data_IF_124564221312
#
_entry.id   IF_124564221312
#
_cell.length_a   1.000
_cell.length_b   1.000
_cell.length_c   1.000
_cell.angle_alpha   90.00
_cell.angle_beta   90.00
_cell.angle_gamma   90.00
#
_symmetry.space_group_name_H-M   'P 1'
#
loop_
_entity.id
_entity.type
_entity.pdbx_description
1 polymer ?
#
# COMPACT_ATOMS: atom_id res chain seq x y z
N UNK A 1 16.94 -14.33 -7.07
CA UNK A 1 16.09 -13.34 -5.76
C UNK A 1 14.78 -14.38 -5.41
N UNK A 2 13.99 -14.30 -6.62
CA UNK A 2 12.33 -14.61 -6.47
C UNK A 2 12.52 -16.20 -5.44
N UNK A 3 13.37 -16.96 -6.48
CA UNK A 3 13.56 -17.88 -5.58
C UNK A 3 13.80 -18.88 -4.39
N UNK A 4 14.67 -17.91 -3.31
CA UNK A 4 14.92 -18.01 -2.21
C UNK A 4 13.77 -17.75 -1.41
N UNK A 5 12.59 -16.64 -1.70
CA UNK A 5 11.53 -16.56 -0.88
C UNK A 5 10.68 -17.29 -1.27
N UNK A 6 10.17 -18.38 -2.30
CA UNK A 6 9.71 -18.98 -2.63
C UNK A 6 10.18 -20.92 -1.67
N UNK A 7 11.14 -20.74 -1.91
CA UNK A 7 11.42 -21.92 -0.99
C UNK A 7 11.60 -21.88 0.31
N UNK A 8 11.41 -20.27 0.97
CA UNK A 8 11.35 -20.27 2.30
C UNK A 8 9.82 -20.43 2.59
N UNK A 9 8.48 -19.79 1.60
CA UNK A 9 7.03 -20.24 1.69
C UNK A 9 6.70 -21.82 1.55
N UNK A 10 7.47 -22.91 1.23
CA UNK A 10 7.41 -24.29 0.65
C UNK A 10 8.22 -24.77 2.18
N UNK A 11 9.41 -24.29 2.61
CA UNK A 11 9.86 -24.61 3.93
C UNK A 11 8.75 -24.45 5.29
N UNK A 12 7.84 -23.08 5.18
CA UNK A 12 7.33 -22.64 6.11
C UNK A 12 5.90 -23.88 5.66
N UNK A 13 5.23 -23.92 4.61
CA UNK A 13 4.14 -24.93 4.62
C UNK A 13 4.45 -26.78 4.86
N UNK A 14 5.66 -26.98 5.01
CA UNK A 14 6.13 -28.37 5.50
C UNK A 14 6.19 -28.42 7.18
N UNK A 15 6.22 -26.92 7.56
CA UNK A 15 7.01 -27.25 8.47
C UNK A 15 5.60 -27.31 10.03
N UNK A 16 4.67 -25.90 9.36
CA UNK A 16 3.11 -25.56 9.77
C UNK A 16 2.51 -26.75 9.28
N UNK A 17 2.58 -27.24 8.23
CA UNK A 17 1.37 -28.17 7.74
C UNK A 17 0.16 -27.47 7.39
N UNK A 18 0.56 -25.98 6.85
CA UNK A 18 -0.56 -25.14 6.50
C UNK A 18 -0.15 -24.77 4.91
N UNK A 19 -1.14 -24.82 4.15
CA UNK A 19 -0.61 -24.34 3.00
C UNK A 19 -1.25 -22.48 2.49
N UNK A 20 -0.38 -21.63 2.07
CA UNK A 20 -0.39 -20.34 2.21
C UNK A 20 -1.93 -20.21 1.76
N UNK A 21 -2.16 -21.15 0.66
CA UNK A 21 -3.93 -20.98 -0.22
C UNK A 21 -5.01 -21.08 1.60
N UNK A 22 -4.58 -21.62 2.20
CA UNK A 22 -5.87 -21.57 2.99
C UNK A 22 -5.42 -20.87 3.95
N UNK A 23 -4.82 -19.63 3.63
CA UNK A 23 -4.70 -18.42 5.17
C UNK A 23 -5.86 -17.76 4.78
N UNK A 24 -6.33 -17.98 6.36
CA UNK A 24 -7.42 -16.63 6.25
C UNK A 24 -7.00 -15.11 6.46
N UNK A 25 -7.09 -14.51 6.07
CA UNK A 25 -6.35 -13.05 5.62
C UNK A 25 -7.21 -12.36 6.93
N UNK A 26 -8.61 -12.40 7.59
CA UNK A 26 -9.67 -12.33 8.22
C UNK A 26 -9.32 -12.79 9.34
N UNK A 27 -8.33 -13.61 9.85
CA UNK A 27 -7.84 -14.00 10.89
C UNK A 27 -7.77 -13.18 12.26
N UNK A 28 -8.85 -13.12 12.89
CA UNK A 28 -8.73 -11.83 14.25
C UNK A 28 -7.17 -12.23 15.53
N UNK A 29 -6.65 -13.15 15.06
CA UNK A 29 -5.32 -13.61 16.22
C UNK A 29 -4.46 -13.21 15.50
N UNK A 30 -4.27 -13.04 14.61
CA UNK A 30 -3.72 -12.45 13.73
C UNK A 30 -3.48 -10.87 13.74
N UNK A 31 -5.12 -10.37 13.22
CA UNK A 31 -4.65 -8.54 13.94
C UNK A 31 -4.51 -8.39 15.09
N UNK A 32 -5.01 -9.38 16.07
CA UNK A 32 -4.34 -8.72 17.33
C UNK A 32 -3.05 -8.57 17.81
N UNK A 33 -2.05 -10.21 17.04
CA UNK A 33 -1.06 -9.72 17.28
C UNK A 33 0.01 -8.41 16.70
N UNK A 34 -0.93 -7.69 15.43
CA UNK A 34 -0.62 -6.30 15.31
C UNK A 34 -0.60 -5.75 16.06
N UNK A 35 -1.62 -5.47 16.35
CA UNK A 35 -2.03 -4.82 17.55
C UNK A 35 -1.40 -4.57 18.80
N UNK A 36 -1.12 -5.83 19.74
CA UNK A 36 -0.05 -5.97 20.46
C UNK A 36 1.00 -5.66 19.45
N UNK A 37 1.80 -5.13 18.60
CA UNK A 37 2.93 -4.75 18.74
C UNK A 37 4.20 -5.82 18.35
N UNK A 38 3.33 -7.18 18.16
CA UNK A 38 4.35 -8.59 18.31
C UNK A 38 4.43 -8.51 16.40
N UNK A 39 5.39 -7.62 16.10
CA UNK A 39 5.72 -7.63 14.57
C UNK A 39 7.21 -8.37 14.50
N UNK A 40 7.90 -8.59 15.34
CA UNK A 40 9.40 -8.94 15.27
C UNK A 40 9.77 -10.05 14.09
N UNK A 41 10.24 -10.03 13.29
CA UNK A 41 10.61 -11.40 12.22
C UNK A 41 9.77 -10.92 11.23
N UNK A 42 8.51 -10.07 10.78
CA UNK A 42 7.53 -9.65 10.01
C UNK A 42 8.24 -8.96 9.32
N UNK A 43 8.42 -9.04 7.98
CA UNK A 43 9.00 -7.93 6.69
C UNK A 43 8.13 -7.05 6.77
N UNK A 44 8.91 -5.77 6.74
CA UNK A 44 8.25 -4.49 6.43
C UNK A 44 7.36 -4.12 8.18
N UNK A 45 7.41 -5.22 9.18
CA UNK A 45 6.54 -4.73 10.38
C UNK A 45 7.50 -4.24 11.47
N UNK A 46 8.88 -4.84 11.44
CA UNK A 46 9.54 -4.74 12.52
C UNK A 46 10.71 -3.96 12.83
N UNK A 47 10.49 -3.02 11.89
CA UNK A 47 11.20 -1.43 11.94
C UNK A 47 10.34 -0.34 13.11
N UNK A 48 11.04 -0.19 13.70
CA UNK A 48 10.40 0.87 15.05
C UNK A 48 9.80 2.06 14.51
N UNK A 49 9.80 2.68 12.67
CA UNK A 49 8.68 3.25 12.25
C UNK A 49 7.42 2.65 12.02
N UNK A 50 7.27 1.18 11.30
CA UNK A 50 6.37 0.38 11.31
C UNK A 50 5.47 0.26 12.66
N UNK A 51 6.30 -0.33 13.79
CA UNK A 51 5.67 -0.43 15.27
C UNK A 51 5.10 1.01 15.67
N UNK A 52 6.31 2.73 15.18
CA UNK A 52 4.59 3.23 15.94
C UNK A 52 3.46 3.72 14.91
N UNK A 53 3.78 3.47 13.12
CA UNK A 53 3.07 3.71 12.57
C UNK A 53 1.42 2.28 13.25
N UNK A 54 1.70 1.16 13.51
CA UNK A 54 0.92 0.78 13.82
C UNK A 54 0.05 0.51 14.91
N UNK A 55 0.84 1.56 15.99
CA UNK A 55 0.34 2.08 17.31
C UNK A 55 -0.17 3.19 17.15
N UNK A 56 -0.22 4.25 16.33
CA UNK A 56 -0.86 5.14 16.20
C UNK A 56 -2.31 5.00 14.93
N UNK A 57 -2.02 4.09 14.32
CA UNK A 57 -2.98 3.87 13.81
C UNK A 57 -3.85 2.18 13.41
N UNK A 58 -5.55 2.69 13.70
CA UNK A 58 -5.89 1.20 14.24
C UNK A 58 -6.30 -0.07 13.63
N UNK A 59 -5.69 -0.95 13.83
CA UNK A 59 -5.62 -2.00 12.54
C UNK A 59 -7.29 -2.96 12.82
N UNK A 60 -7.96 -2.84 11.99
CA UNK A 60 -8.92 -4.14 12.10
C UNK A 60 -8.96 -4.56 10.89
N UNK A 61 -8.30 -4.62 9.97
CA UNK A 61 -8.43 -5.32 8.63
C UNK A 61 -7.13 -5.22 7.69
N UNK A 62 -7.13 -6.50 7.43
CA UNK A 62 -5.61 -7.04 6.40
C UNK A 62 -5.53 -5.86 5.63
N UNK A 63 -6.39 -5.01 4.70
CA UNK A 63 -6.30 -4.18 4.07
C UNK A 63 -5.52 -2.86 5.23
N UNK A 64 -5.88 -2.92 6.33
CA UNK A 64 -5.69 -1.57 6.84
C UNK A 64 -3.77 -2.16 6.93
N UNK A 65 -3.01 -3.33 7.08
CA UNK A 65 -1.84 -3.50 7.10
C UNK A 65 -1.18 -3.91 5.74
N UNK A 66 -1.81 -3.50 4.63
CA UNK A 66 -1.28 -3.33 3.52
C UNK A 66 -1.03 -2.00 3.69
N UNK A 67 -1.85 -1.02 3.79
CA UNK A 67 -1.76 0.89 3.89
C UNK A 67 -0.85 0.96 4.36
N UNK A 68 -0.56 0.55 5.53
CA UNK A 68 0.82 0.67 6.67
C UNK A 68 1.90 -0.04 6.19
N UNK A 69 2.08 -0.94 5.38
CA UNK A 69 3.02 -1.04 5.01
C UNK A 69 3.42 -0.03 4.28
N UNK A 70 2.75 0.36 2.75
CA UNK A 70 2.67 1.37 1.90
C UNK A 70 3.05 2.25 2.55
N UNK A 71 2.97 3.00 3.57
CA UNK A 71 3.04 4.18 3.96
C UNK A 71 4.64 4.23 5.20
N UNK A 72 4.70 2.47 5.23
CA UNK A 72 6.27 2.56 6.34
C UNK A 72 7.10 2.84 5.02
N UNK A 73 7.13 3.03 3.81
CA UNK A 73 8.37 3.24 3.03
C UNK A 73 7.89 4.86 2.37
N UNK A 74 7.17 5.74 3.05
CA UNK A 74 6.91 7.05 2.68
C UNK A 74 7.10 7.27 3.99
N UNK A 75 8.24 7.73 4.97
CA UNK A 75 7.96 8.74 6.13
C UNK A 75 7.66 9.97 6.17
N UNK A 76 7.90 10.53 5.09
CA UNK A 76 7.58 12.07 4.91
C UNK A 76 6.26 12.36 4.80
N UNK A 77 5.10 10.87 3.71
CA UNK A 77 4.23 11.45 3.40
C UNK A 77 3.24 11.00 4.82
N UNK A 78 3.62 10.40 5.71
CA UNK A 78 2.91 10.24 6.92
C UNK A 78 3.27 10.99 8.04
N UNK A 79 4.38 11.38 8.09
CA UNK A 79 4.74 12.70 9.44
C UNK A 79 4.10 14.29 8.47
N UNK A 80 3.81 14.40 7.43
CA UNK A 80 3.61 15.70 6.70
C UNK A 80 1.83 15.71 6.65
N UNK A 81 1.45 14.78 5.90
CA UNK A 81 -0.11 14.78 6.08
C UNK A 81 -1.06 14.27 6.05
N UNK A 82 -0.71 12.47 6.11
CA UNK A 82 -1.48 11.47 6.89
C UNK A 82 -1.95 11.29 8.14
N UNK A 83 -0.72 11.53 9.13
CA UNK A 83 -1.25 11.69 10.31
C UNK A 83 -2.13 12.59 11.03
N UNK A 84 -2.29 13.61 10.66
CA UNK A 84 -2.79 14.31 10.65
C UNK A 84 -4.44 13.93 10.13
N UNK A 85 -4.58 13.31 9.30
CA UNK A 85 -5.79 13.02 8.69
C UNK A 85 -6.86 11.80 9.25
N UNK A 86 -5.45 11.02 9.54
CA UNK A 86 -6.14 9.74 10.52
C UNK A 86 -6.63 9.97 12.25
N UNK A 87 -5.94 11.14 12.54
CA UNK A 87 -5.91 11.94 13.73
C UNK A 87 -7.80 12.36 13.83
N UNK A 88 -7.51 12.81 12.63
CA UNK A 88 -9.14 13.80 12.64
C UNK A 88 -9.94 12.47 11.86
N UNK A 89 -10.16 11.40 12.13
CA UNK A 89 -10.55 10.22 11.89
C UNK A 89 -11.34 9.55 10.74
N UNK A 90 -10.36 9.96 9.60
CA UNK A 90 -10.14 9.27 8.64
C UNK A 90 -9.86 7.56 8.47
N UNK A 91 -10.06 6.81 7.47
CA UNK A 91 -9.93 5.59 7.84
C UNK A 91 -8.32 5.19 7.21
N UNK A 92 -7.69 4.64 7.21
CA UNK A 92 -6.13 4.39 6.88
C UNK A 92 -6.56 3.84 5.35
N UNK A 93 -7.60 3.26 5.26
CA UNK A 93 -8.46 2.00 4.04
C UNK A 93 -8.69 3.47 3.33
N UNK A 94 -8.93 4.55 3.40
CA UNK A 94 -9.00 5.43 2.56
C UNK A 94 -7.89 6.69 1.88
N UNK A 95 -6.48 6.00 2.48
CA UNK A 95 -5.65 6.75 2.65
C UNK A 95 -4.73 6.29 0.68
N UNK A 96 -4.14 6.91 0.05
CA UNK A 96 -3.66 7.07 -1.48
C UNK A 96 -2.33 6.13 -0.40
N UNK A 97 -2.01 5.07 0.05
CA UNK A 97 -0.43 4.31 0.89
C UNK A 97 0.70 3.80 -0.51
N UNK A 98 0.45 3.37 -1.47
CA UNK A 98 1.14 2.76 -2.75
C UNK A 98 0.78 2.82 -4.09
N UNK A 99 1.13 2.59 -5.22
CA UNK A 99 1.40 2.97 -6.26
C UNK A 99 0.30 2.25 -6.88
N UNK A 100 -0.12 1.33 -6.70
CA UNK A 100 -1.32 0.52 -7.10
C UNK A 100 -2.31 1.55 -6.93
N UNK A 101 -2.68 2.55 -5.72
CA UNK A 101 -3.72 2.72 -4.98
C UNK A 101 -4.00 4.08 -5.85
N UNK A 102 -2.38 4.14 -6.39
CA UNK A 102 -2.52 5.72 -7.77
C UNK A 102 -2.91 5.31 -8.94
N UNK A 103 -2.80 3.99 -9.33
CA UNK A 103 -3.18 3.34 -10.93
C UNK A 103 -4.63 2.92 -10.81
N UNK A 104 -5.38 2.49 -9.79
CA UNK A 104 -6.57 2.82 -9.85
C UNK A 104 -7.53 3.61 -9.31
N UNK A 105 -6.64 4.71 -8.94
CA UNK A 105 -7.84 6.11 -8.84
C UNK A 105 -7.67 6.47 -10.15
N UNK A 106 -6.26 6.70 -10.88
CA UNK A 106 -6.04 7.02 -11.96
C UNK A 106 -6.91 6.37 -13.50
N UNK A 107 -7.05 5.16 -13.23
CA UNK A 107 -7.74 4.18 -13.79
C UNK A 107 -9.24 4.34 -13.89
N UNK A 108 -9.92 4.50 -12.99
CA UNK A 108 -11.30 4.86 -12.24
C UNK A 108 -11.80 6.27 -12.99
N UNK A 109 -11.11 7.34 -12.18
CA UNK A 109 -10.81 8.44 -12.99
C UNK A 109 -10.98 8.49 -14.84
N UNK A 110 -10.32 8.00 -15.46
CA UNK A 110 -10.33 8.00 -16.95
C UNK A 110 -11.65 7.31 -17.18
N UNK A 111 -12.20 6.29 -16.78
CA UNK A 111 -13.04 5.81 -16.83
C UNK A 111 -14.35 6.40 -16.94
N UNK A 112 -14.52 7.52 -16.14
CA UNK A 112 -15.49 8.26 -15.94
C UNK A 112 -15.69 9.57 -17.14
N UNK A 113 -14.10 9.64 -17.65
CA UNK A 113 -14.15 10.82 -18.66
C UNK A 113 -14.14 9.57 -19.86
N UNK A 114 -14.46 8.70 -20.46
CA UNK A 114 -14.55 8.06 -21.68
C UNK A 114 -13.24 7.70 -22.30
N UNK A 115 -11.82 7.42 -21.39
CA UNK A 115 -11.09 7.10 -21.60
C UNK A 115 -10.65 5.57 -20.99
N UNK A 116 -10.76 4.42 -21.66
CA UNK A 116 -10.58 3.35 -21.29
C UNK A 116 -9.17 2.67 -21.69
N UNK A 117 -7.96 3.57 -21.06
CA UNK A 117 -6.98 3.40 -21.69
C UNK A 117 -6.25 2.65 -20.34
N UNK A 118 -6.06 1.04 -19.99
CA UNK A 118 -5.31 0.97 -18.73
C UNK A 118 -3.92 1.27 -18.63
N UNK A 119 -2.99 1.32 -20.08
CA UNK A 119 -1.87 1.60 -20.13
C UNK A 119 -1.56 2.83 -20.04
N UNK A 120 -2.52 3.91 -20.51
CA UNK A 120 -2.54 5.44 -20.35
C UNK A 120 -2.43 5.76 -18.55
N UNK A 121 -3.44 4.71 -17.72
CA UNK A 121 -3.18 5.43 -16.35
C UNK A 121 -2.19 4.94 -15.88
N UNK A 122 -0.73 3.60 -16.12
CA UNK A 122 0.23 2.99 -16.05
C UNK A 122 0.85 3.87 -16.21
N UNK A 123 1.03 4.48 -16.84
CA UNK A 123 2.21 5.74 -17.63
C UNK A 123 1.86 6.88 -16.94
N UNK A 124 0.97 7.30 -16.57
CA UNK A 124 0.89 9.01 -15.31
C UNK A 124 1.57 8.22 -14.06
N UNK A 125 0.76 7.18 -13.56
CA UNK A 125 1.35 6.55 -11.91
C UNK A 125 3.02 6.89 -12.06
N UNK A 126 3.67 5.83 -13.25
CA UNK A 126 4.97 5.96 -13.93
C UNK A 126 5.84 6.87 -13.99
N UNK A 127 5.36 7.85 -14.80
CA UNK A 127 5.69 9.15 -15.14
C UNK A 127 5.58 10.47 -13.57
N UNK A 128 4.90 10.30 -12.72
CA UNK A 128 4.63 10.79 -11.60
C UNK A 128 5.80 10.63 -11.06
N UNK A 129 5.52 8.94 -10.24
CA UNK A 129 6.25 8.30 -9.47
C UNK A 129 8.10 8.50 -9.76
N UNK A 130 8.83 8.72 -11.16
CA UNK A 130 9.52 9.14 -11.76
C UNK A 130 9.59 10.98 -11.62
N UNK A 131 8.99 11.44 -11.28
CA UNK A 131 9.04 13.16 -10.83
C UNK A 131 9.07 13.92 -12.28
N UNK A 132 8.67 13.38 -13.53
CA UNK A 132 8.68 13.59 -14.83
C UNK A 132 7.81 14.44 -14.57
N UNK A 133 6.55 15.23 -14.21
CA UNK A 133 5.72 15.78 -14.14
C UNK A 133 6.25 17.23 -13.27
N UNK A 134 7.37 16.95 -12.10
CA UNK A 134 7.69 17.83 -11.16
C UNK A 134 8.56 18.75 -12.58
N UNK A 135 9.28 18.16 -13.41
CA UNK A 135 10.26 18.35 -14.05
C UNK A 135 9.78 19.06 -15.13
N UNK A 136 8.64 19.38 -15.40
CA UNK A 136 8.21 20.26 -16.79
C UNK A 136 7.81 19.67 -17.89
N UNK A 137 7.53 17.82 -17.53
CA UNK A 137 7.12 17.15 -18.37
C UNK A 137 5.62 16.70 -18.64
N UNK A 138 4.77 17.37 -18.77
CA UNK A 138 3.05 17.20 -19.03
C UNK A 138 3.20 17.86 -20.14
N UNK A 139 2.41 16.81 -21.17
CA UNK A 139 2.33 17.41 -22.25
C UNK A 139 1.24 18.11 -22.57
N UNK A 140 0.78 18.90 -23.37
CA UNK A 140 -0.50 19.26 -23.26
C UNK A 140 -1.12 18.96 -23.54
N UNK A 141 -1.29 18.33 -24.38
CA UNK A 141 -2.06 16.76 -24.99
C UNK A 141 -2.64 15.84 -23.39
N UNK A 142 -1.37 15.99 -22.68
CA UNK A 142 -2.60 15.57 -21.42
C UNK A 142 -2.96 16.13 -20.51
N UNK A 143 -2.56 17.23 -20.44
CA UNK A 143 -3.34 18.31 -19.71
C UNK A 143 -4.66 18.60 -20.19
N UNK A 144 -5.24 18.69 -21.40
CA UNK A 144 -6.42 18.51 -21.75
C UNK A 144 -7.22 17.53 -21.73
N UNK A 145 -6.73 16.40 -20.85
CA UNK A 145 -7.77 15.13 -20.85
C UNK A 145 -7.78 14.90 -19.24
N UNK A 146 -7.22 16.01 -18.17
CA UNK A 146 -7.52 16.23 -17.11
C UNK A 146 -8.13 17.17 -17.25
N UNK A 147 -8.40 17.72 -17.66
CA UNK A 147 -9.15 19.21 -17.39
C UNK A 147 -10.12 19.10 -17.95
#
# INVERSE_FOLDING_TARGET
MINKELDAFRLLEQETKTSFKDIDFACEDILESFKRINTDGIPDFSSEFSKELINEIPVKTFNDLIQISGLSHGTDVWLDEVKELVKNGLSVSNIIAYRDDVFNYLQNKLKTTGISNTGYAYKIMEDTRRGIYARGGVSDEMKQQFV
#
